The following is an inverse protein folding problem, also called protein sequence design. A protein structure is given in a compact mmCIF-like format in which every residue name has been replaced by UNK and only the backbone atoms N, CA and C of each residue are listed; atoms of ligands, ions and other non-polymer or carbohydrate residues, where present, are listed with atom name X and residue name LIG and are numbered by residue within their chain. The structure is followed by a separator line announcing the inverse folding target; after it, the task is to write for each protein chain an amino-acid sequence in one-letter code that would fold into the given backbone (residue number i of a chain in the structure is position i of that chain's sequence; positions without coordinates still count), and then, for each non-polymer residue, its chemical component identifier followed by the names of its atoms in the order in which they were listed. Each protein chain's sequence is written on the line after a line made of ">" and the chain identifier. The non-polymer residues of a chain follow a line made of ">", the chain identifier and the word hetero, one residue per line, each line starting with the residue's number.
data_IF_454785826930
#
_entry.id   IF_454785826930
#
_cell.length_a   1.000
_cell.length_b   1.000
_cell.length_c   1.000
_cell.angle_alpha   90.00
_cell.angle_beta   90.00
_cell.angle_gamma   90.00
#
_symmetry.space_group_name_H-M   'P 1'
#
loop_
_entity.id
_entity.type
_entity.pdbx_description
1 polymer ?
#
# COMPACT_ATOMS: atom_id res chain seq x y z
N UNK A 1 12.56 -7.69 -2.73
CA UNK A 1 11.47 -7.04 -1.40
C UNK A 1 12.63 -6.28 -0.63
N UNK A 2 12.05 -5.32 0.02
CA UNK A 2 13.26 -4.87 0.65
C UNK A 2 12.14 -4.50 2.13
N UNK A 3 12.67 -4.85 3.43
CA UNK A 3 11.99 -5.03 4.86
C UNK A 3 11.90 -3.39 5.26
N UNK A 4 10.87 -2.37 5.57
CA UNK A 4 11.12 -0.98 5.47
C UNK A 4 11.16 -1.04 6.99
N UNK A 5 10.68 -2.34 7.99
CA UNK A 5 9.96 -2.04 9.31
C UNK A 5 9.94 -3.71 9.51
N UNK A 6 10.00 -3.51 11.26
CA UNK A 6 10.21 -5.06 11.16
C UNK A 6 8.89 -6.18 10.89
N UNK A 7 9.21 -6.79 10.19
CA UNK A 7 8.29 -7.80 9.50
C UNK A 7 7.19 -7.03 8.26
N UNK A 8 8.09 -5.37 7.99
CA UNK A 8 7.04 -5.20 6.96
C UNK A 8 7.83 -5.01 5.44
N UNK A 9 7.52 -5.50 4.38
CA UNK A 9 8.50 -5.66 2.74
C UNK A 9 7.66 -4.91 1.84
N UNK A 10 8.24 -4.03 1.48
CA UNK A 10 7.61 -3.15 0.24
C UNK A 10 8.44 -4.24 -1.19
N UNK A 11 7.47 -4.51 -2.17
CA UNK A 11 8.46 -5.68 -2.65
C UNK A 11 7.52 -5.25 -4.70
N UNK A 12 7.88 -5.73 -5.26
CA UNK A 12 7.51 -6.03 -6.73
C UNK A 12 6.61 -6.94 -7.17
N UNK A 13 5.56 -6.51 -8.15
CA UNK A 13 4.96 -8.48 -8.34
C UNK A 13 5.68 -9.07 -8.57
N UNK A 14 6.47 -9.57 -8.85
CA UNK A 14 7.84 -10.88 -9.28
C UNK A 14 7.71 -11.39 -7.57
N UNK A 15 8.34 -9.99 -6.65
CA UNK A 15 8.79 -10.64 -5.52
C UNK A 15 7.07 -11.24 -5.03
N UNK A 16 6.11 -10.73 -5.31
CA UNK A 16 4.99 -11.37 -4.18
C UNK A 16 4.89 -13.04 -5.21
N UNK A 17 4.84 -13.14 -6.31
CA UNK A 17 4.41 -14.26 -7.03
C UNK A 17 5.79 -15.27 -7.01
N UNK A 18 6.92 -14.91 -7.13
CA UNK A 18 8.31 -15.92 -6.59
C UNK A 18 8.27 -15.99 -4.81
N UNK A 19 7.94 -15.75 -4.60
CA UNK A 19 8.40 -15.74 -2.92
C UNK A 19 7.33 -15.78 -1.94
N UNK A 20 6.67 -15.00 -2.19
CA UNK A 20 5.42 -15.05 -1.01
C UNK A 20 4.14 -15.71 -1.29
N UNK A 21 3.46 -15.56 -2.76
CA UNK A 21 2.21 -16.28 -2.96
C UNK A 21 1.85 -17.59 -2.78
N UNK A 22 2.42 -18.73 -2.70
CA UNK A 22 2.43 -19.80 -1.81
C UNK A 22 2.49 -19.83 -0.48
N UNK A 23 3.00 -18.93 0.27
CA UNK A 23 3.45 -18.73 1.89
C UNK A 23 1.80 -17.94 2.42
N UNK A 24 0.97 -18.71 2.64
CA UNK A 24 -0.26 -18.61 3.34
C UNK A 24 -0.18 -18.07 4.71
N UNK A 25 0.79 -17.95 5.57
CA UNK A 25 1.01 -17.13 6.67
C UNK A 25 1.40 -15.49 6.73
N UNK A 26 1.85 -15.48 5.44
CA UNK A 26 2.02 -14.02 4.91
C UNK A 26 1.07 -13.41 4.91
N UNK A 27 0.93 -11.99 5.14
CA UNK A 27 -0.37 -11.10 4.90
C UNK A 27 0.00 -10.40 4.01
N UNK A 28 -1.01 -10.16 2.75
CA UNK A 28 -0.63 -9.29 1.73
C UNK A 28 -1.37 -7.94 1.43
N UNK A 29 -0.59 -6.68 0.71
CA UNK A 29 -1.61 -5.94 0.10
C UNK A 29 -0.58 -5.93 -1.38
N UNK A 30 -2.01 -6.40 -2.37
CA UNK A 30 -2.19 -5.64 -3.73
C UNK A 30 -2.42 -4.75 -4.01
N UNK A 31 -1.19 -3.84 -3.71
CA UNK A 31 -1.42 -1.98 -4.05
C UNK A 31 -1.16 -1.72 -5.66
N UNK A 32 -2.64 -3.15 -6.67
CA UNK A 32 -2.41 -2.33 -7.93
C UNK A 32 -4.05 -3.46 -8.35
N UNK A 33 -4.94 -2.37 -9.49
CA UNK A 33 -5.92 -3.39 -9.81
C UNK A 33 -5.67 -4.19 -10.61
N UNK A 34 -4.74 -4.35 -11.35
CA UNK A 34 -4.54 -5.72 -12.44
C UNK A 34 -3.13 -5.90 -12.16
N UNK A 35 -3.33 -7.34 -11.88
CA UNK A 35 -4.38 -8.11 -12.44
C UNK A 35 -4.75 -8.24 -11.02
N UNK A 36 -4.52 -8.27 -10.05
CA UNK A 36 -5.38 -9.43 -8.59
C UNK A 36 -6.38 -8.45 -8.12
N UNK A 37 -6.74 -7.24 -8.35
CA UNK A 37 -7.89 -6.51 -7.65
C UNK A 37 -9.24 -7.16 -9.07
N UNK A 38 -8.67 -6.95 -10.09
CA UNK A 38 -9.65 -7.06 -11.24
C UNK A 38 -10.29 -8.99 -11.28
N UNK A 39 -9.09 -9.53 -11.12
CA UNK A 39 -9.28 -10.83 -10.96
C UNK A 39 -10.24 -11.57 -9.56
N UNK A 40 -10.03 -10.72 -8.59
CA UNK A 40 -10.43 -11.22 -7.35
C UNK A 40 -12.37 -10.40 -7.09
N UNK A 41 -12.22 -9.99 -8.26
CA UNK A 41 -13.72 -9.49 -8.77
C UNK A 41 -14.70 -9.75 -9.25
N UNK A 42 -13.77 -9.59 -10.67
CA UNK A 42 -14.12 -10.58 -12.06
C UNK A 42 -14.13 -11.39 -12.49
N UNK A 43 -13.31 -12.64 -11.48
CA UNK A 43 -12.51 -13.44 -12.14
C UNK A 43 -11.92 -13.37 -13.64
N UNK A 44 -11.39 -12.65 -13.89
CA UNK A 44 -10.25 -12.07 -14.81
C UNK A 44 -9.26 -11.21 -14.42
N UNK A 45 -8.25 -11.23 -14.84
CA UNK A 45 -7.09 -10.44 -14.67
C UNK A 45 -7.29 -9.05 -15.30
N UNK A 46 -8.39 -9.59 -16.36
CA UNK A 46 -8.41 -8.07 -17.48
C UNK A 46 -9.66 -7.28 -17.33
N UNK A 47 -10.35 -8.01 -16.07
CA UNK A 47 -11.93 -7.52 -16.18
C UNK A 47 -12.42 -6.11 -16.08
N UNK A 48 -13.12 -5.16 -16.28
CA UNK A 48 -13.36 -3.95 -15.85
C UNK A 48 -14.38 -4.32 -14.45
N UNK A 49 -14.31 -3.87 -13.27
CA UNK A 49 -15.09 -3.96 -11.66
C UNK A 49 -16.13 -2.89 -12.42
N UNK A 50 -17.68 -3.04 -12.05
CA UNK A 50 -18.11 -2.24 -11.79
C UNK A 50 -18.11 -0.95 -10.74
N UNK A 51 -18.33 -0.08 -11.14
CA UNK A 51 -18.67 1.37 -10.25
C UNK A 51 -19.18 0.94 -8.87
N UNK A 52 -20.16 0.50 -9.00
CA UNK A 52 -20.77 -0.47 -8.00
C UNK A 52 -21.00 -1.33 -7.28
N UNK A 53 -19.85 -1.90 -7.70
CA UNK A 53 -19.91 -3.44 -7.13
C UNK A 53 -19.21 -3.10 -5.50
N UNK A 54 -19.98 -3.73 -4.81
CA UNK A 54 -19.70 -3.47 -3.22
C UNK A 54 -18.02 -3.75 -3.16
N UNK A 55 -17.42 -4.36 -3.61
CA UNK A 55 -15.54 -4.54 -4.02
C UNK A 55 -14.96 -3.56 -4.57
N UNK A 56 -15.90 -2.66 -5.03
CA UNK A 56 -15.06 -1.66 -5.78
C UNK A 56 -14.02 -0.83 -5.56
N UNK A 57 -13.40 -0.73 -4.64
CA UNK A 57 -12.14 0.31 -4.45
C UNK A 57 -11.00 -1.40 -3.36
N UNK A 58 -11.80 -2.29 -2.84
CA UNK A 58 -11.35 -2.84 -2.15
C UNK A 58 -12.15 -4.48 -2.20
N UNK A 59 -10.89 -5.84 -2.04
CA UNK A 59 -11.44 -6.54 -1.96
C UNK A 59 -10.96 -7.63 -0.96
N UNK A 60 -11.31 -8.53 -0.35
CA UNK A 60 -10.47 -9.30 1.09
C UNK A 60 -10.91 -10.56 0.54
N UNK A 61 -9.57 -10.99 0.98
CA UNK A 61 -9.64 -12.74 0.60
C UNK A 61 -8.86 -13.45 1.50
N UNK A 62 -8.86 -14.10 2.28
CA UNK A 62 -8.27 -14.28 3.71
C UNK A 62 -7.17 -13.15 4.28
N UNK A 63 -5.90 -14.00 4.23
CA UNK A 63 -4.58 -12.74 4.29
C UNK A 63 -4.26 -11.80 3.14
N UNK A 64 -5.14 -11.96 2.13
CA UNK A 64 -5.26 -10.90 1.46
C UNK A 64 -5.74 -10.12 0.96
N UNK A 65 -5.04 -8.50 0.26
CA UNK A 65 -6.12 -7.19 0.09
C UNK A 65 -5.34 -7.18 -0.72
N UNK A 66 -6.67 -6.31 -1.84
CA UNK A 66 -6.92 -6.34 -3.17
C UNK A 66 -7.03 -4.98 -3.26
N UNK A 67 -6.51 -3.87 -3.90
CA UNK A 67 -7.12 -2.36 -3.84
C UNK A 67 -6.94 -2.29 -5.72
N UNK A 68 -7.99 -1.68 -5.74
CA UNK A 68 -8.40 -0.72 -7.28
C UNK A 68 -7.51 0.36 -7.05
N UNK A 69 -6.41 -0.12 -7.50
CA UNK A 69 -5.48 1.15 -6.86
C UNK A 69 -4.00 1.63 -8.59
N UNK A 70 -4.84 2.82 -9.22
CA UNK A 70 -3.86 2.64 -10.34
C UNK A 70 -2.61 4.19 -10.25
N UNK A 71 -1.49 3.73 -10.98
CA UNK A 71 -0.66 5.03 -10.59
C UNK A 71 -0.77 6.00 -11.40
N UNK A 72 -1.80 6.86 -10.84
CA UNK A 72 -2.40 7.85 -12.23
C UNK A 72 -1.69 9.21 -12.22
N UNK A 73 -1.98 9.89 -12.86
CA UNK A 73 -1.29 11.45 -12.83
C UNK A 73 -1.89 12.22 -12.05
N UNK A 74 -3.71 11.89 -11.69
CA UNK A 74 -4.40 13.14 -10.71
C UNK A 74 -4.64 12.32 -9.11
N UNK A 75 -4.13 13.33 -8.63
CA UNK A 75 -4.44 12.94 -6.93
C UNK A 75 -5.69 12.16 -6.58
N UNK A 76 -6.71 13.18 -6.90
CA UNK A 76 -8.40 12.55 -6.79
C UNK A 76 -8.65 10.96 -7.32
N UNK A 77 -7.79 10.61 -8.37
CA UNK A 77 -8.36 9.07 -8.71
C UNK A 77 -7.62 8.35 -7.45
N UNK A 78 -6.88 8.72 -6.37
CA UNK A 78 -6.17 7.75 -5.44
C UNK A 78 -6.98 7.87 -4.20
N UNK A 79 -8.19 6.27 -4.63
CA UNK A 79 -9.35 6.08 -3.55
C UNK A 79 -8.51 6.20 -1.97
N UNK A 80 -8.91 7.40 -1.55
CA UNK A 80 -8.12 7.54 0.27
C UNK A 80 -9.17 6.22 1.21
N UNK A 81 -10.25 5.87 0.73
CA UNK A 81 -11.09 4.52 1.40
C UNK A 81 -10.03 3.51 1.71
N UNK A 82 -9.49 2.99 -0.01
CA UNK A 82 -8.23 1.92 -0.31
C UNK A 82 -7.06 2.09 0.32
N UNK A 83 -6.03 3.47 0.85
CA UNK A 83 -5.19 3.49 1.36
C UNK A 83 -5.40 3.34 2.80
N UNK A 84 -6.49 4.00 3.31
CA UNK A 84 -6.85 4.05 4.59
C UNK A 84 -7.26 2.15 5.36
N UNK A 85 -7.89 1.39 4.18
CA UNK A 85 -7.82 0.08 4.46
C UNK A 85 -6.72 -0.83 4.04
N UNK A 86 -5.72 0.16 3.53
CA UNK A 86 -4.26 -0.85 3.58
C UNK A 86 -3.95 -0.33 4.69
N UNK A 87 -3.57 0.41 5.39
CA UNK A 87 -2.64 1.14 6.81
C UNK A 87 -3.10 0.38 7.90
N UNK A 88 -4.93 0.16 8.05
CA UNK A 88 -5.64 -0.63 9.08
C UNK A 88 -5.09 -2.70 8.79
N UNK A 89 -5.14 -2.91 7.63
CA UNK A 89 -4.69 -4.31 7.24
C UNK A 89 -3.05 -4.81 7.72
N UNK A 90 -2.36 -3.49 7.42
CA UNK A 90 -0.88 -3.76 8.04
C UNK A 90 -0.61 -3.87 9.09
N UNK A 91 -1.16 -2.92 9.74
CA UNK A 91 -1.16 -2.79 11.04
C UNK A 91 -1.73 -3.74 12.24
N UNK A 92 -2.85 -4.53 11.25
CA UNK A 92 -3.36 -5.05 12.14
C UNK A 92 -2.29 -6.77 11.81
N UNK A 93 -1.95 -7.09 10.98
CA UNK A 93 -1.10 -8.06 10.43
C UNK A 93 0.19 -8.23 11.12
N UNK A 94 0.62 -7.20 10.94
CA UNK A 94 1.81 -6.86 12.18
C UNK A 94 1.83 -6.91 13.67
N UNK A 95 0.67 -6.87 13.94
CA UNK A 95 0.48 -7.11 15.48
C UNK A 95 -0.14 -8.18 16.07
N UNK A 96 -0.51 -9.05 15.11
CA UNK A 96 -0.83 -10.61 15.03
C UNK A 96 0.99 -11.43 14.84
N UNK A 97 1.45 -10.44 14.51
CA UNK A 97 3.03 -11.22 14.33
C UNK A 97 3.47 -11.81 13.25
N UNK A 98 2.73 -11.16 12.01
CA UNK A 98 2.59 -11.85 11.08
C UNK A 98 3.46 -10.86 9.96
N UNK A 99 4.27 -11.69 8.67
CA UNK A 99 5.02 -11.16 7.81
C UNK A 99 4.06 -10.42 7.06
N UNK A 100 4.00 -8.64 6.59
CA UNK A 100 3.37 -8.18 5.54
C UNK A 100 3.91 -7.88 4.60
N UNK A 101 3.73 -8.22 3.01
CA UNK A 101 4.07 -8.05 2.07
C UNK A 101 3.20 -6.82 1.36
N UNK A 102 3.72 -5.53 1.11
CA UNK A 102 3.02 -4.38 0.49
C UNK A 102 3.37 -4.16 -0.88
N UNK A 103 3.16 -4.41 -2.24
CA UNK A 103 3.92 -4.73 -3.79
C UNK A 103 2.66 -3.93 -4.72
N UNK A 104 3.39 -3.66 -5.60
CA UNK A 104 2.52 -3.42 -6.85
C UNK A 104 3.39 -3.86 -8.40
N UNK A 105 3.04 -3.54 -9.12
CA UNK A 105 4.24 -3.95 -10.30
C UNK A 105 5.32 -4.08 -10.06
N UNK A 106 6.05 -2.33 -9.99
CA UNK A 106 7.46 -2.72 -9.58
C UNK A 106 8.00 -2.22 -8.60
N UNK A 107 6.86 -1.75 -7.36
CA UNK A 107 7.57 -1.81 -6.46
C UNK A 107 7.52 -0.15 -5.86
N UNK A 108 7.97 0.87 -7.17
CA UNK A 108 8.10 2.17 -6.58
C UNK A 108 7.38 3.10 -5.87
N UNK A 109 6.33 2.82 -6.53
CA UNK A 109 5.39 4.37 -6.30
C UNK A 109 4.32 4.02 -5.15
N UNK A 110 3.13 3.00 -5.85
CA UNK A 110 1.92 2.87 -5.21
C UNK A 110 1.83 2.02 -3.36
N UNK A 111 2.98 1.24 -3.50
CA UNK A 111 3.34 0.62 -2.42
C UNK A 111 4.23 1.17 -1.79
N UNK A 112 5.70 1.92 -2.44
CA UNK A 112 6.33 2.33 -1.51
C UNK A 112 5.77 3.55 -0.93
N UNK A 113 4.46 4.14 -1.39
CA UNK A 113 3.64 5.65 -1.00
C UNK A 113 3.05 4.78 0.71
N UNK A 114 2.37 3.84 0.27
CA UNK A 114 1.50 2.86 0.97
C UNK A 114 3.11 2.55 2.37
N UNK A 115 4.13 2.22 2.41
CA UNK A 115 5.16 1.82 2.80
C UNK A 115 5.29 3.43 3.74
N UNK A 116 5.82 4.21 3.25
CA UNK A 116 5.90 5.58 3.91
C UNK A 116 4.71 6.13 4.93
N UNK A 117 3.64 5.95 3.94
CA UNK A 117 2.28 6.72 5.35
C UNK A 117 2.32 5.52 6.19
N UNK A 118 2.30 4.22 6.06
CA UNK A 118 2.52 3.32 7.30
C UNK A 118 3.32 4.01 8.52
N UNK A 119 4.45 3.80 7.77
CA UNK A 119 5.61 4.36 8.49
C UNK A 119 5.60 6.06 9.22
N UNK A 120 5.06 6.95 8.76
CA UNK A 120 4.47 8.14 9.26
C UNK A 120 3.40 7.90 10.06
N UNK A 121 2.45 7.19 10.22
CA UNK A 121 1.62 7.19 11.17
C UNK A 121 0.82 6.28 12.22
N UNK A 122 1.79 5.16 12.15
CA UNK A 122 2.12 4.31 13.16
C UNK A 122 3.35 3.99 13.75
N UNK A 123 4.31 4.71 13.25
CA UNK A 123 5.87 4.37 14.21
C UNK A 123 5.99 5.86 14.37
N UNK A 124 6.90 5.96 15.18
CA UNK A 124 8.07 7.40 15.32
C UNK A 124 9.43 7.01 14.39
N UNK A 125 9.63 6.44 13.36
CA UNK A 125 10.98 5.99 12.75
C UNK A 125 11.01 7.36 11.68
N UNK A 126 10.22 7.89 11.11
CA UNK A 126 10.28 8.97 9.71
C UNK A 126 9.86 10.20 11.25
N UNK A 127 10.47 10.94 10.62
CA UNK A 127 10.14 12.62 10.66
C UNK A 127 8.66 12.88 9.99
N UNK A 128 7.41 13.74 11.03
CA UNK A 128 6.13 13.89 10.45
C UNK A 128 6.19 15.52 10.47
N UNK A 129 6.58 16.13 10.77
CA UNK A 129 6.25 17.29 10.84
C UNK A 129 6.46 17.98 9.01
N UNK A 130 6.91 17.86 8.10
CA UNK A 130 6.90 17.80 6.92
C UNK A 130 6.97 16.69 5.78
N UNK A 131 6.21 16.43 4.56
CA UNK A 131 6.56 15.70 3.96
C UNK A 131 7.55 15.16 3.13
N UNK A 132 8.21 16.48 2.98
CA UNK A 132 9.61 16.53 2.15
C UNK A 132 10.73 15.87 3.15
N UNK A 133 10.23 16.03 4.45
CA UNK A 133 12.00 15.83 5.64
C UNK A 133 11.10 14.43 5.62
N UNK A 134 10.28 13.48 5.91
CA UNK A 134 9.57 12.01 5.59
C UNK A 134 10.42 11.00 4.56
N UNK A 135 10.12 12.00 3.33
CA UNK A 135 10.51 11.11 1.87
C UNK A 135 12.00 10.81 1.65
N UNK A 136 12.80 12.29 2.45
CA UNK A 136 13.99 12.33 2.34
C UNK A 136 14.58 11.11 3.52
N UNK A 137 13.88 11.26 4.59
CA UNK A 137 14.42 10.09 5.65
C UNK A 137 13.97 8.47 5.29
N UNK A 138 13.35 8.68 4.40
CA UNK A 138 12.38 7.15 3.83
C UNK A 138 13.65 6.62 2.73
N UNK A 139 13.75 7.53 1.89
CA UNK A 139 14.35 7.09 0.77
C UNK A 139 16.33 6.63 1.19
N UNK A 140 16.56 6.47 2.10
CA UNK A 140 17.37 6.22 2.86
C UNK A 140 17.26 4.61 3.41
N UNK A 141 15.90 4.49 3.44
CA UNK A 141 15.39 3.07 3.77
C UNK A 141 14.44 2.04 3.01
N UNK A 142 14.15 3.12 2.05
CA UNK A 142 13.74 2.09 0.65
C UNK A 142 14.04 3.03 -0.90
N UNK A 143 15.71 2.86 -1.06
CA UNK A 143 16.05 3.83 -2.23
C UNK A 143 15.09 3.91 -3.41
N UNK A 144 14.29 2.96 -3.94
CA UNK A 144 13.34 2.86 -5.05
C UNK A 144 12.17 3.88 -4.60
N UNK A 145 12.29 4.65 -3.66
CA UNK A 145 10.96 5.12 -3.64
C UNK A 145 11.13 6.70 -4.47
N UNK A 146 9.93 6.75 -5.24
CA UNK A 146 9.71 7.72 -6.39
C UNK A 146 8.46 7.83 -6.93
N UNK A 147 7.83 7.99 -6.17
CA UNK A 147 5.77 8.03 -6.47
C UNK A 147 5.62 8.84 -7.87
N UNK A 148 4.73 8.31 -8.11
CA UNK A 148 3.95 9.20 -9.76
C UNK A 148 3.37 10.28 -9.13
N UNK A 149 3.34 10.96 -9.99
CA UNK A 149 2.65 12.44 -9.52
C UNK A 149 1.24 12.18 -8.22
N UNK A 150 0.26 11.49 -9.38
CA UNK A 150 -1.26 11.25 -8.78
C UNK A 150 -0.58 10.59 -7.04
N UNK A 151 -0.01 9.34 -6.85
CA UNK A 151 0.68 9.10 -5.37
C UNK A 151 1.17 10.32 -4.46
N UNK A 152 2.03 11.11 -5.32
CA UNK A 152 2.55 12.11 -5.15
C UNK A 152 1.85 13.31 -4.41
N UNK A 153 0.95 13.55 -5.23
CA UNK A 153 -0.24 14.62 -4.56
C UNK A 153 -1.01 14.26 -3.74
N UNK A 154 -1.23 12.94 -3.42
CA UNK A 154 -2.43 12.33 -2.77
C UNK A 154 -1.95 12.44 -1.39
N UNK A 155 -0.47 12.32 -1.15
CA UNK A 155 0.32 12.42 0.17
C UNK A 155 0.23 13.94 0.87
N UNK A 156 0.54 14.42 -0.02
CA UNK A 156 0.72 16.21 -0.04
C UNK A 156 -0.99 16.52 0.55
N UNK A 157 -1.88 16.19 -0.16
CA UNK A 157 -3.09 16.80 0.01
C UNK A 157 -3.52 16.10 1.54
N UNK A 158 -3.01 14.69 2.09
CA UNK A 158 -3.37 14.22 2.96
C UNK A 158 -2.56 14.15 3.99
N UNK A 159 -1.46 14.28 4.01
CA UNK A 159 -0.01 14.50 5.12
C UNK A 159 -0.39 14.46 6.44
N UNK A 160 -1.00 15.43 6.60
CA UNK A 160 -1.34 16.44 7.84
C UNK A 160 -2.36 15.63 8.83
N UNK A 161 -3.38 14.81 7.84
CA UNK A 161 -4.18 13.72 8.45
C UNK A 161 -3.79 12.42 8.99
N UNK A 162 -2.64 12.05 8.33
CA UNK A 162 -2.32 10.25 8.79
C UNK A 162 -1.31 11.21 9.71
N UNK A 163 -0.66 11.93 9.74
CA UNK A 163 0.39 12.67 10.86
C UNK A 163 -0.06 12.70 11.49
N UNK A 164 -1.21 14.09 12.18
CA UNK A 164 -1.64 14.35 13.41
C UNK A 164 -2.82 13.17 14.34
N UNK A 165 -3.18 12.75 13.58
CA UNK A 165 -3.59 11.04 14.02
C UNK A 165 -2.98 9.82 13.65
N UNK A 166 -2.43 9.93 15.04
CA UNK A 166 -1.28 8.74 15.00
C UNK A 166 -2.58 7.98 15.60
N UNK A 167 -3.06 6.78 14.14
CA UNK A 167 -4.17 6.43 14.49
C UNK A 167 -4.30 5.03 15.53
N UNK A 168 -5.23 5.51 16.45
CA UNK A 168 -5.41 4.80 17.68
C UNK A 168 -5.72 3.70 17.37
N UNK A 169 -4.87 2.80 17.48
CA UNK A 169 -5.37 0.97 17.40
C UNK A 169 -6.96 0.75 18.09
#
# INVERSE_FOLDING_TARGET
>A
MIEIYQNLYIGTQEDYEVAVETHETWCVVHACRSPYHCLAVTYSPLGTVPPDHPEYLVARRGNRLMLNLVDSRNPDDVPKEAIDAALRFIDRCLGEGRPVLVHCGFGISRSAAIGLLYLAAYTSILPTESLDDAEEAYRRIYPLYKPGRGIRGFLEAHWDEYTRKRVTA
#
